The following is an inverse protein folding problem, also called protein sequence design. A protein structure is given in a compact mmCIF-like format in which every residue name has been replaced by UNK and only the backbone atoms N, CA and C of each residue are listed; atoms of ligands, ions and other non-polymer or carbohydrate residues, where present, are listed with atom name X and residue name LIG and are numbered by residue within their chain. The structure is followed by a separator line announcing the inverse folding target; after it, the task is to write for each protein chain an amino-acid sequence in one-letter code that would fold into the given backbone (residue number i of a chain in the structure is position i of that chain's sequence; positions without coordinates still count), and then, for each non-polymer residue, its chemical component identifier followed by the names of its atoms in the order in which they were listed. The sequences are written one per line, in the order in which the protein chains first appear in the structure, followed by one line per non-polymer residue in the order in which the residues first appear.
data_IF_008318363016
#
_entry.id   IF_008318363016
#
_cell.length_a   1.000
_cell.length_b   1.000
_cell.length_c   1.000
_cell.angle_alpha   90.00
_cell.angle_beta   90.00
_cell.angle_gamma   90.00
#
_symmetry.space_group_name_H-M   'P 1'
#
loop_
_entity.id
_entity.type
_entity.pdbx_description
1 polymer ?
#
# COMPACT_ATOMS: atom_id res chain seq x y z
N UNK A 1 2.13 38.08 17.61
CA UNK A 1 2.67 37.17 17.62
C UNK A 1 2.76 36.70 15.91
N UNK A 2 3.50 37.02 15.04
CA UNK A 2 3.72 36.63 13.38
C UNK A 2 3.15 35.33 13.23
N UNK A 3 2.58 35.10 12.54
CA UNK A 3 2.10 33.95 12.12
C UNK A 3 2.85 33.43 10.98
N UNK A 4 4.28 33.06 11.79
CA UNK A 4 5.42 32.01 11.40
C UNK A 4 4.83 30.48 10.65
N UNK A 5 5.51 30.42 9.67
CA UNK A 5 5.31 28.60 9.48
C UNK A 5 5.68 27.79 10.35
N UNK A 6 4.71 26.12 9.92
CA UNK A 6 5.85 25.27 11.16
C UNK A 6 7.24 25.28 11.18
N UNK A 7 8.19 25.15 11.91
CA UNK A 7 8.77 24.63 12.44
C UNK A 7 9.77 23.38 11.37
N UNK A 8 8.83 23.08 11.00
CA UNK A 8 9.08 21.80 9.42
C UNK A 8 9.57 22.76 8.63
N UNK A 9 8.87 23.56 8.15
CA UNK A 9 8.86 24.71 6.94
C UNK A 9 9.87 24.95 7.21
N UNK A 10 10.13 25.75 7.99
CA UNK A 10 11.18 27.05 8.23
C UNK A 10 12.45 25.95 8.44
N UNK A 11 12.76 24.51 8.59
CA UNK A 11 14.11 23.93 8.55
C UNK A 11 14.04 23.51 7.24
N UNK A 12 13.41 23.50 6.69
CA UNK A 12 13.59 22.86 4.89
C UNK A 12 14.58 23.18 4.35
N UNK A 13 15.57 21.94 4.26
CA UNK A 13 16.87 22.44 3.66
C UNK A 13 16.94 22.86 2.47
N UNK A 14 17.82 23.53 1.67
CA UNK A 14 17.75 24.41 0.72
C UNK A 14 18.75 23.98 -0.75
N UNK A 15 19.65 23.39 -0.18
CA UNK A 15 20.40 22.80 -0.72
C UNK A 15 21.40 21.39 -0.27
N UNK A 16 21.86 20.20 -1.21
CA UNK A 16 22.45 18.93 -0.90
C UNK A 16 22.99 19.14 0.62
N UNK A 17 23.38 20.07 0.77
CA UNK A 17 25.00 19.76 1.92
C UNK A 17 23.89 19.70 3.32
N UNK A 18 22.50 20.42 3.23
CA UNK A 18 21.72 20.95 4.26
C UNK A 18 20.90 19.30 4.72
N UNK A 19 20.87 18.36 3.20
CA UNK A 19 19.62 17.76 3.11
C UNK A 19 20.09 16.19 3.93
N UNK A 20 19.60 16.04 5.24
CA UNK A 20 19.53 15.13 5.90
C UNK A 20 19.47 13.85 5.48
N UNK A 21 20.10 12.89 5.78
CA UNK A 21 19.86 10.93 5.10
C UNK A 21 20.48 10.97 3.95
N UNK A 22 19.78 9.58 3.76
CA UNK A 22 19.96 9.17 1.99
C UNK A 22 21.46 9.61 1.67
N UNK A 23 22.55 9.16 2.63
CA UNK A 23 23.90 9.32 1.89
C UNK A 23 24.18 8.00 0.73
N UNK A 24 23.21 6.82 0.53
CA UNK A 24 23.42 6.19 -0.73
C UNK A 24 23.17 6.50 -1.60
N UNK A 25 21.96 8.17 -1.97
CA UNK A 25 21.48 8.49 -3.10
C UNK A 25 22.06 9.78 -3.31
N UNK A 26 22.40 10.89 -2.30
CA UNK A 26 22.99 12.28 -2.29
C UNK A 26 24.02 12.32 -1.57
N UNK A 27 24.95 10.72 -1.32
CA UNK A 27 26.57 11.33 -0.86
C UNK A 27 27.51 12.10 -1.92
N UNK A 28 29.05 12.18 -1.51
CA UNK A 28 29.93 12.41 -2.20
C UNK A 28 29.84 12.07 -3.38
N UNK A 29 29.86 10.82 -3.72
CA UNK A 29 30.06 9.64 -4.46
C UNK A 29 28.71 9.16 -5.29
N UNK A 30 27.62 9.44 -4.54
CA UNK A 30 26.32 8.98 -4.90
C UNK A 30 25.93 9.24 -6.55
N UNK A 31 25.30 8.05 -6.93
CA UNK A 31 24.57 8.00 -7.87
C UNK A 31 23.99 9.65 -8.37
N UNK A 32 22.73 9.67 -7.61
CA UNK A 32 21.75 11.00 -7.98
C UNK A 32 22.65 12.03 -7.92
N UNK A 33 23.65 12.66 -6.75
CA UNK A 33 23.91 13.20 -6.77
C UNK A 33 25.45 14.41 -8.20
N UNK A 34 25.75 12.35 -8.83
CA UNK A 34 26.52 12.64 -9.94
C UNK A 34 25.64 13.46 -11.17
N UNK A 35 24.34 12.53 -10.98
CA UNK A 35 23.84 13.13 -12.23
C UNK A 35 22.73 14.69 -12.13
N UNK A 36 22.75 15.15 -10.93
CA UNK A 36 22.38 16.67 -10.79
C UNK A 36 23.93 17.52 -11.22
N UNK A 37 25.11 17.12 -11.05
CA UNK A 37 26.36 17.99 -10.71
C UNK A 37 26.48 18.20 -12.65
N UNK A 38 26.35 16.49 -13.33
CA UNK A 38 26.76 16.42 -14.83
C UNK A 38 25.54 17.27 -15.39
N UNK A 39 24.43 17.92 -14.80
CA UNK A 39 23.52 18.58 -15.14
C UNK A 39 22.70 17.29 -16.13
N UNK A 40 22.68 15.72 -16.11
CA UNK A 40 21.57 15.13 -17.01
C UNK A 40 20.65 13.97 -15.83
N UNK A 41 19.32 15.06 -15.77
CA UNK A 41 18.86 14.04 -15.12
C UNK A 41 17.24 13.43 -15.40
N UNK A 42 17.69 11.95 -15.60
CA UNK A 42 16.64 11.28 -15.85
C UNK A 42 15.37 11.81 -15.29
N UNK A 43 14.30 11.09 -16.00
CA UNK A 43 13.01 10.98 -15.10
C UNK A 43 13.15 9.94 -14.20
N UNK A 44 12.30 10.11 -13.36
CA UNK A 44 12.54 9.42 -11.60
C UNK A 44 11.50 9.40 -10.96
N UNK A 45 11.27 8.41 -9.90
CA UNK A 45 10.02 8.06 -8.98
C UNK A 45 11.10 7.46 -7.63
N UNK A 46 10.53 8.57 -6.60
CA UNK A 46 11.15 8.59 -5.71
C UNK A 46 10.09 7.56 -4.64
N UNK A 47 10.89 6.62 -4.04
CA UNK A 47 10.09 5.87 -3.44
C UNK A 47 10.31 5.63 -2.08
N UNK A 48 9.34 5.87 -0.99
CA UNK A 48 9.89 5.53 0.38
C UNK A 48 8.92 6.45 1.45
N UNK A 49 9.05 6.09 2.59
CA UNK A 49 7.79 6.33 3.49
C UNK A 49 7.76 8.18 3.89
N UNK A 50 6.66 8.18 4.56
CA UNK A 50 6.14 9.76 4.17
C UNK A 50 7.44 10.52 5.19
N UNK A 51 7.64 11.81 5.23
CA UNK A 51 8.81 12.54 5.82
C UNK A 51 10.38 12.50 5.83
N UNK A 52 10.28 11.33 4.93
CA UNK A 52 11.80 11.25 4.32
C UNK A 52 12.77 11.81 3.57
N UNK A 53 12.04 13.57 2.93
CA UNK A 53 12.45 14.55 2.12
C UNK A 53 11.70 14.30 0.41
N UNK A 54 11.09 13.72 0.60
CA UNK A 54 10.94 13.56 -1.19
C UNK A 54 10.92 14.61 -1.91
N UNK A 55 9.66 14.95 -1.25
CA UNK A 55 9.45 16.58 -2.08
C UNK A 55 10.43 17.75 -1.74
N UNK A 56 11.39 17.60 -0.63
CA UNK A 56 12.51 18.52 -0.28
C UNK A 56 13.47 18.20 -1.37
N UNK A 57 13.93 16.69 -1.68
CA UNK A 57 14.89 17.07 -2.85
C UNK A 57 14.47 17.10 -3.76
N UNK A 58 13.05 16.97 -4.66
CA UNK A 58 12.55 17.60 -5.42
C UNK A 58 12.74 19.30 -6.51
N UNK A 59 12.78 19.49 -4.63
CA UNK A 59 12.96 21.29 -4.88
C UNK A 59 14.63 21.25 -5.14
N UNK A 60 15.06 20.93 -4.14
CA UNK A 60 16.34 21.28 -4.25
C UNK A 60 17.24 20.65 -5.43
N UNK A 61 16.94 19.42 -6.12
CA UNK A 61 17.48 19.31 -7.82
C UNK A 61 17.04 20.38 -8.40
N UNK A 62 15.59 21.18 -8.27
CA UNK A 62 15.58 22.19 -9.11
C UNK A 62 16.30 23.28 -9.26
N UNK A 63 16.68 23.88 -7.66
CA UNK A 63 17.38 24.85 -7.56
C UNK A 63 19.04 24.33 -7.98
N UNK A 64 19.01 23.36 -7.95
CA UNK A 64 20.69 23.33 -7.65
C UNK A 64 20.79 23.13 -9.62
N UNK A 65 19.99 22.76 -10.94
CA UNK A 65 20.17 22.71 -11.83
C UNK A 65 19.56 24.29 -12.60
N UNK A 66 18.33 24.89 -11.63
CA UNK A 66 18.15 26.34 -11.94
C UNK A 66 17.55 26.40 -13.23
N UNK A 67 16.48 24.92 -12.77
CA UNK A 67 15.28 24.63 -13.97
C UNK A 67 13.78 24.82 -13.56
N UNK A 68 12.88 25.66 -14.63
CA UNK A 68 11.46 25.63 -13.85
C UNK A 68 11.10 24.74 -13.22
N UNK A 69 9.92 24.56 -11.93
CA UNK A 69 9.76 23.76 -11.54
C UNK A 69 8.18 23.64 -10.91
N UNK A 70 7.65 22.78 -12.22
CA UNK A 70 5.63 22.60 -12.01
C UNK A 70 5.51 21.71 -10.75
N UNK A 71 4.70 22.15 -9.78
CA UNK A 71 4.58 21.04 -8.85
C UNK A 71 2.59 20.49 -8.90
N UNK A 72 2.89 19.09 -8.84
CA UNK A 72 1.00 18.98 -9.29
C UNK A 72 0.77 17.97 -7.86
N UNK A 73 0.08 18.09 -7.15
CA UNK A 73 -0.78 17.19 -6.35
C UNK A 73 -1.41 16.38 -6.95
N UNK A 74 -1.16 14.86 -6.60
CA UNK A 74 -2.55 14.06 -7.13
C UNK A 74 -3.68 13.76 -6.37
N UNK A 75 -3.77 14.54 -5.19
CA UNK A 75 -4.85 14.88 -4.73
C UNK A 75 -5.89 15.47 -5.30
N UNK A 76 -5.54 16.70 -5.24
CA UNK A 76 -6.29 17.97 -6.12
C UNK A 76 -6.22 18.42 -7.83
N UNK A 77 -4.94 17.28 -8.51
CA UNK A 77 -4.90 18.05 -9.85
C UNK A 77 -5.89 16.39 -10.62
N UNK A 78 -6.17 16.72 -11.46
CA UNK A 78 -7.09 16.49 -12.80
C UNK A 78 -6.53 16.19 -14.13
N UNK A 79 -6.83 15.60 -15.04
CA UNK A 79 -6.30 15.56 -15.79
C UNK A 79 -5.98 16.85 -17.18
N UNK A 80 -6.76 18.11 -16.69
CA UNK A 80 -6.53 19.08 -16.90
C UNK A 80 -5.37 19.95 -16.74
N UNK A 81 -5.40 20.06 -15.36
CA UNK A 81 -4.35 20.38 -14.75
C UNK A 81 -3.10 19.96 -15.07
N UNK A 82 -3.38 18.61 -15.18
CA UNK A 82 -1.72 18.23 -16.22
C UNK A 82 -1.61 18.78 -17.45
N UNK A 83 -2.28 18.82 -18.69
CA UNK A 83 -2.25 19.15 -19.89
C UNK A 83 -1.89 20.25 -19.73
N UNK A 84 -2.67 21.36 -18.76
CA UNK A 84 -1.77 22.70 -18.72
C UNK A 84 -0.48 22.85 -18.18
N UNK A 85 0.16 22.11 -17.15
CA UNK A 85 1.48 22.23 -17.05
C UNK A 85 2.46 22.06 -17.94
N UNK A 86 2.04 20.53 -18.79
CA UNK A 86 2.57 20.40 -20.06
C UNK A 86 3.22 21.28 -21.04
N UNK A 87 1.62 21.71 -20.88
CA UNK A 87 1.70 22.98 -22.74
C UNK A 87 2.59 24.38 -22.17
N UNK A 88 2.45 24.36 -20.57
CA UNK A 88 3.21 25.42 -20.15
C UNK A 88 4.87 25.11 -20.04
N UNK A 89 4.92 23.85 -20.00
CA UNK A 89 6.73 23.50 -20.04
C UNK A 89 7.02 23.21 -21.40
N UNK A 90 6.20 22.90 -22.43
CA UNK A 90 6.51 22.81 -23.84
C UNK A 90 6.96 24.32 -24.35
N UNK A 91 6.14 25.65 -23.89
CA UNK A 91 6.75 26.79 -24.32
C UNK A 91 7.96 27.12 -23.70
N UNK A 92 8.38 26.50 -22.84
CA UNK A 92 10.12 26.44 -22.23
C UNK A 92 10.97 25.57 -22.40
N UNK A 93 10.41 24.93 -23.88
CA UNK A 93 11.38 23.64 -24.22
C UNK A 93 12.59 24.19 -24.86
N UNK A 94 12.45 25.57 -25.27
CA UNK A 94 13.51 26.24 -26.01
C UNK A 94 14.48 27.46 -25.36
N UNK A 95 14.04 27.18 -23.92
CA UNK A 95 15.11 28.10 -23.14
C UNK A 95 16.27 27.97 -22.66
N UNK A 96 17.35 28.78 -22.42
CA UNK A 96 18.38 28.50 -22.19
C UNK A 96 18.42 27.85 -20.67
N UNK A 97 17.34 27.41 -19.63
CA UNK A 97 17.43 26.71 -18.45
C UNK A 97 17.07 25.33 -18.47
N UNK A 98 17.26 24.57 -19.71
CA UNK A 98 16.94 23.08 -19.71
C UNK A 98 15.61 23.11 -19.61
N UNK A 99 15.61 21.58 -19.55
CA UNK A 99 14.14 20.71 -19.60
C UNK A 99 13.44 21.27 -17.88
N UNK A 100 12.08 21.75 -18.08
CA UNK A 100 11.58 22.10 -17.15
C UNK A 100 11.33 20.37 -16.08
N UNK A 101 11.09 20.93 -14.76
CA UNK A 101 10.93 19.37 -13.77
C UNK A 101 9.30 19.57 -13.58
N UNK A 102 8.97 18.57 -14.12
CA UNK A 102 7.43 18.24 -13.22
C UNK A 102 8.00 17.44 -12.09
N UNK A 103 7.24 17.71 -11.01
CA UNK A 103 7.36 16.71 -9.70
C UNK A 103 5.34 17.01 -9.62
N UNK A 104 5.22 15.49 -8.94
CA UNK A 104 3.82 15.04 -8.94
C UNK A 104 4.53 14.09 -7.67
N UNK A 105 3.67 14.85 -6.45
CA UNK A 105 3.17 14.17 -4.82
C UNK A 105 2.29 13.20 -5.02
N UNK A 106 2.43 11.92 -4.68
CA UNK A 106 1.49 11.25 -4.33
C UNK A 106 0.80 10.32 -5.81
N UNK A 107 1.97 10.57 -6.63
CA UNK A 107 1.74 9.86 -8.12
C UNK A 107 1.08 8.70 -8.18
N UNK A 108 0.82 8.03 -7.22
CA UNK A 108 -0.11 6.24 -7.18
C UNK A 108 -1.43 7.07 -7.04
N UNK A 109 -1.71 8.09 -6.57
CA UNK A 109 -3.30 8.22 -6.45
C UNK A 109 -3.81 9.01 -7.69
N UNK A 110 -3.16 9.01 -9.05
CA UNK A 110 -3.27 9.27 -9.78
C UNK A 110 -4.16 7.99 -10.71
N UNK A 111 -5.22 8.09 -11.51
CA UNK A 111 -5.82 7.05 -12.36
C UNK A 111 -4.99 6.80 -13.59
N UNK A 112 -5.14 5.84 -13.99
CA UNK A 112 -4.22 4.81 -15.40
C UNK A 112 -4.25 5.90 -16.28
N UNK A 113 -5.34 6.86 -16.50
CA UNK A 113 -5.59 7.58 -18.02
C UNK A 113 -4.80 9.13 -17.61
N UNK A 114 -4.74 9.55 -15.90
CA UNK A 114 -3.58 10.73 -15.82
C UNK A 114 -2.25 10.23 -15.89
N UNK A 115 -1.76 8.92 -15.30
CA UNK A 115 -0.64 8.46 -15.73
C UNK A 115 -0.24 8.23 -17.01
N UNK A 116 -1.22 8.21 -18.23
CA UNK A 116 -1.01 7.96 -19.45
C UNK A 116 -1.06 9.43 -20.20
N UNK A 117 -1.43 10.21 -19.36
CA UNK A 117 -1.42 11.50 -20.11
C UNK A 117 0.27 11.97 -19.97
N UNK A 118 0.85 11.89 -19.01
CA UNK A 118 1.97 12.25 -18.62
C UNK A 118 3.28 10.89 -19.46
N UNK A 119 2.96 10.45 -20.03
CA UNK A 119 3.99 9.18 -21.18
C UNK A 119 4.39 9.99 -22.68
N UNK A 120 3.08 11.04 -22.88
CA UNK A 120 3.74 11.40 -24.48
C UNK A 120 4.66 12.86 -23.41
N UNK A 121 4.66 13.36 -22.85
CA UNK A 121 5.37 14.65 -22.15
C UNK A 121 6.66 13.89 -22.03
N UNK A 122 6.99 12.36 -21.24
CA UNK A 122 8.35 12.03 -20.66
C UNK A 122 8.74 11.15 -21.76
N UNK A 123 8.23 10.75 -22.86
CA UNK A 123 9.10 10.38 -24.38
C UNK A 123 9.37 11.57 -25.26
N UNK A 124 8.56 12.46 -25.14
CA UNK A 124 9.32 13.78 -26.07
C UNK A 124 10.34 14.43 -25.52
N UNK A 125 10.85 14.13 -24.13
CA UNK A 125 11.46 14.84 -23.19
C UNK A 125 10.75 16.38 -23.51
N UNK A 126 9.88 16.82 -23.07
CA UNK A 126 9.15 18.27 -22.82
C UNK A 126 9.50 18.32 -21.08
N UNK A 127 9.22 17.08 -20.48
CA UNK A 127 9.78 17.54 -19.39
C UNK A 127 11.03 16.19 -18.29
N UNK A 128 11.45 16.53 -17.12
CA UNK A 128 12.00 15.82 -16.38
C UNK A 128 10.77 15.25 -15.27
N UNK A 129 10.16 14.36 -15.38
CA UNK A 129 9.18 13.67 -14.38
C UNK A 129 10.02 13.39 -13.23
N UNK A 130 9.31 14.35 -12.19
CA UNK A 130 9.95 12.98 -11.01
C UNK A 130 8.73 13.07 -9.72
N UNK A 131 8.35 11.58 -10.34
CA UNK A 131 6.91 11.20 -8.73
C UNK A 131 7.52 10.91 -7.49
N UNK A 132 6.84 11.47 -6.86
CA UNK A 132 6.80 10.84 -5.92
C UNK A 132 5.89 9.74 -5.03
N UNK A 133 6.05 8.62 -4.25
CA UNK A 133 5.01 8.02 -3.96
C UNK A 133 5.29 7.12 -2.38
N UNK A 134 4.84 6.92 -1.55
CA UNK A 134 4.76 5.73 -0.50
C UNK A 134 4.56 4.66 -0.78
N UNK A 135 3.64 4.32 -1.84
CA UNK A 135 3.68 3.43 -1.91
C UNK A 135 4.40 1.93 -3.00
N UNK A 136 4.30 1.32 -3.49
CA UNK A 136 5.38 0.41 -4.03
C UNK A 136 4.88 0.58 -5.52
N UNK A 137 5.81 1.56 -6.33
CA UNK A 137 5.26 1.92 -7.57
C UNK A 137 5.34 0.63 -8.67
N UNK A 138 5.72 -0.53 -8.36
CA UNK A 138 5.66 -1.80 -9.59
C UNK A 138 4.12 -2.06 -9.17
N UNK A 139 3.35 -1.81 -8.10
CA UNK A 139 1.68 -1.85 -8.60
C UNK A 139 0.76 -0.84 -8.40
N UNK A 140 1.32 0.28 -8.57
CA UNK A 140 0.79 1.63 -8.77
C UNK A 140 0.78 2.27 -10.03
N UNK A 141 2.15 2.27 -10.16
CA UNK A 141 2.55 3.41 -11.51
C UNK A 141 2.29 2.27 -12.81
N UNK A 142 2.08 2.87 -13.71
CA UNK A 142 1.83 2.22 -15.11
C UNK A 142 3.08 1.70 -15.40
N UNK A 143 3.34 0.60 -16.10
CA UNK A 143 4.85 0.17 -16.53
C UNK A 143 5.24 0.84 -17.72
N UNK A 144 4.15 1.53 -18.37
CA UNK A 144 4.91 2.25 -19.34
C UNK A 144 5.98 3.59 -19.07
N UNK A 145 5.13 3.80 -17.60
CA UNK A 145 5.67 5.03 -17.37
C UNK A 145 7.03 5.09 -16.20
N UNK A 146 6.93 3.32 -15.66
CA UNK A 146 8.62 3.01 -14.90
C UNK A 146 9.52 2.73 -16.06
N UNK A 147 9.10 1.93 -16.91
CA UNK A 147 10.31 1.53 -18.12
C UNK A 147 11.29 2.52 -18.49
N UNK A 148 10.58 4.21 -17.97
CA UNK A 148 11.42 5.66 -18.64
C UNK A 148 11.56 6.26 -16.70
N UNK A 149 11.20 5.78 -16.21
CA UNK A 149 11.86 6.58 -14.58
C UNK A 149 12.56 5.25 -14.04
N UNK A 150 13.52 6.00 -13.33
CA UNK A 150 14.62 5.64 -12.59
C UNK A 150 14.30 5.32 -10.94
N UNK A 151 13.59 4.10 -10.46
CA UNK A 151 13.05 4.21 -8.89
C UNK A 151 14.33 4.04 -8.02
N UNK A 152 14.18 4.86 -7.18
CA UNK A 152 15.10 5.84 -6.33
C UNK A 152 14.12 5.20 -5.03
N UNK A 153 14.89 4.72 -4.04
CA UNK A 153 14.67 4.20 -2.67
C UNK A 153 14.79 5.62 -1.42
N UNK A 154 14.12 5.92 -0.99
CA UNK A 154 14.36 6.71 0.24
C UNK A 154 14.11 5.78 1.34
N UNK A 155 14.88 5.78 2.28
CA UNK A 155 14.73 5.38 3.67
C UNK A 155 14.76 6.24 4.85
N UNK A 156 13.78 5.73 5.95
CA UNK A 156 13.52 6.14 6.75
C UNK A 156 14.66 7.04 7.45
N UNK A 157 14.98 7.67 8.40
CA UNK A 157 16.11 8.83 8.75
C UNK A 157 16.64 7.77 9.82
N UNK A 158 17.68 7.44 10.56
CA UNK A 158 17.86 6.71 11.45
C UNK A 158 18.02 7.41 12.80
N UNK A 159 18.46 6.92 13.95
CA UNK A 159 18.36 7.49 15.34
C UNK A 159 19.69 9.18 15.26
N UNK A 160 20.69 8.40 14.70
CA UNK A 160 21.54 9.78 14.50
C UNK A 160 21.33 10.88 14.05
N UNK A 161 20.78 10.23 12.35
CA UNK A 161 20.08 11.55 11.69
C UNK A 161 18.99 12.45 12.59
N UNK A 162 17.56 11.72 13.04
CA UNK A 162 17.06 12.65 14.16
C UNK A 162 17.31 12.88 14.49
N UNK A 163 18.53 12.59 15.76
CA UNK A 163 19.16 13.38 16.85
C UNK A 163 19.76 14.90 15.91
N UNK A 164 20.79 14.49 14.72
CA UNK A 164 21.16 15.11 14.17
C UNK A 164 20.69 16.85 13.72
N UNK A 165 18.93 16.40 13.06
CA UNK A 165 18.37 17.19 13.07
C UNK A 165 17.59 18.00 13.96
N UNK A 166 17.41 17.58 15.23
CA UNK A 166 17.38 17.79 16.52
C UNK A 166 17.93 19.25 16.99
N UNK A 167 19.17 18.91 16.62
CA UNK A 167 20.05 19.84 17.14
C UNK A 167 20.51 20.96 16.06
N UNK A 168 20.37 20.86 15.02
CA UNK A 168 20.49 21.72 13.85
C UNK A 168 18.56 22.41 13.83
N UNK A 169 18.02 21.88 14.14
CA UNK A 169 16.56 22.59 14.25
C UNK A 169 17.09 23.40 15.82
N UNK A 170 17.41 23.13 16.49
CA UNK A 170 17.29 24.05 18.03
C UNK A 170 18.56 25.31 17.95
N UNK A 171 19.30 25.04 17.39
CA UNK A 171 20.77 26.17 16.86
C UNK A 171 20.47 27.14 16.11
N UNK A 172 19.87 26.17 14.99
CA UNK A 172 19.56 27.50 13.40
C UNK A 172 18.18 28.01 13.58
N UNK A 173 16.99 27.73 13.83
CA UNK A 173 15.80 27.96 13.70
C UNK A 173 15.74 29.60 14.49
N UNK A 174 15.02 30.50 13.66
CA UNK A 174 14.57 31.55 13.90
C UNK A 174 14.26 32.30 15.22
N UNK A 175 13.13 30.73 15.87
CA UNK A 175 12.22 31.24 17.11
C UNK A 175 13.28 30.76 18.48
N UNK A 176 13.83 29.67 17.94
CA UNK A 176 14.53 28.37 19.19
C UNK A 176 15.56 28.82 19.00
N UNK A 177 16.57 29.46 18.75
CA UNK A 177 17.94 30.04 18.86
C UNK A 177 17.57 31.25 20.04
N UNK A 178 16.61 31.11 20.07
CA UNK A 178 16.37 33.20 21.19
C UNK A 178 16.15 32.72 22.47
N UNK A 179 15.50 30.89 22.46
CA UNK A 179 15.52 30.27 23.70
C UNK A 179 17.00 29.42 24.26
N UNK A 180 16.56 29.23 25.42
CA UNK A 180 17.42 28.18 26.04
C UNK A 180 17.37 26.98 26.49
N UNK A 181 17.45 26.42 25.20
CA UNK A 181 16.83 24.58 24.90
C UNK A 181 18.22 23.59 25.10
N UNK A 182 17.88 22.99 25.96
CA UNK A 182 18.66 21.54 26.72
C UNK A 182 17.98 20.32 26.59
N UNK A 183 18.34 19.54 25.64
CA UNK A 183 18.21 18.53 25.87
C UNK A 183 18.43 17.32 26.47
N UNK A 184 17.48 16.90 27.58
CA UNK A 184 18.18 15.74 28.72
C UNK A 184 17.95 14.80 28.13
N UNK A 185 16.81 14.43 27.37
CA UNK A 185 16.19 13.58 26.56
C UNK A 185 15.87 13.62 25.85
N UNK A 186 15.96 12.73 24.59
CA UNK A 186 15.71 12.36 23.39
C UNK A 186 14.62 11.31 22.69
N UNK A 187 14.52 10.52 23.53
CA UNK A 187 14.05 8.97 22.59
C UNK A 187 12.76 8.99 22.84
N UNK A 188 11.82 9.99 23.56
CA UNK A 188 10.40 10.18 23.25
C UNK A 188 10.38 10.85 21.90
N UNK A 189 11.20 12.02 21.72
CA UNK A 189 11.13 12.73 19.86
C UNK A 189 10.81 11.76 19.09
N UNK A 190 12.63 10.87 19.17
CA UNK A 190 12.47 9.82 18.24
C UNK A 190 11.50 8.86 17.64
N UNK A 191 11.56 8.28 19.11
CA UNK A 191 10.07 6.92 19.20
C UNK A 191 9.05 7.64 18.52
N UNK A 192 8.50 8.78 18.59
CA UNK A 192 7.07 9.87 18.04
C UNK A 192 7.46 9.78 16.84
N UNK A 193 8.48 10.42 16.27
CA UNK A 193 8.49 10.49 14.93
C UNK A 193 8.69 9.43 13.85
N UNK A 194 9.00 8.41 14.42
CA UNK A 194 9.32 6.84 13.50
C UNK A 194 9.79 7.14 12.12
N UNK A 195 10.93 7.73 12.66
CA UNK A 195 12.12 8.20 11.21
C UNK A 195 11.19 8.96 10.46
N UNK A 196 10.30 9.99 10.43
CA UNK A 196 9.69 11.35 10.41
C UNK A 196 10.47 12.24 10.50
N UNK A 197 11.27 12.83 9.66
CA UNK A 197 11.51 14.63 10.10
C UNK A 197 10.44 15.70 10.24
N UNK A 198 9.74 15.57 9.13
CA UNK A 198 8.55 16.50 9.83
C UNK A 198 8.04 16.33 11.02
N UNK A 199 7.30 14.96 11.46
CA UNK A 199 6.94 14.34 12.33
C UNK A 199 7.50 15.25 13.20
N UNK A 200 8.95 15.04 13.59
CA UNK A 200 9.67 15.54 14.78
C UNK A 200 10.25 16.35 15.02
N UNK A 201 10.31 17.46 13.74
CA UNK A 201 10.35 18.98 14.38
C UNK A 201 8.63 19.46 14.81
N UNK A 202 7.62 18.92 13.88
CA UNK A 202 6.57 18.93 14.47
C UNK A 202 6.53 18.76 16.34
N UNK A 203 6.18 17.54 16.86
CA UNK A 203 6.50 17.31 17.83
C UNK A 203 7.30 18.32 19.24
N UNK A 204 8.96 18.24 18.40
CA UNK A 204 9.84 19.22 18.81
C UNK A 204 9.01 20.78 19.58
N UNK A 205 7.94 21.22 18.27
CA UNK A 205 7.65 22.54 18.68
C UNK A 205 6.54 22.62 19.43
N UNK A 206 5.55 21.44 19.37
CA UNK A 206 4.40 21.04 20.27
C UNK A 206 4.64 21.29 21.70
N UNK A 207 6.09 20.18 21.76
CA UNK A 207 6.21 20.44 23.22
C UNK A 207 7.17 21.35 23.87
N UNK A 208 7.96 22.15 22.97
CA UNK A 208 8.72 23.54 23.01
C UNK A 208 7.55 24.65 23.48
N UNK A 209 6.12 24.77 22.71
CA UNK A 209 4.89 25.50 23.10
C UNK A 209 4.17 25.49 24.61
N UNK A 210 4.48 24.09 24.46
CA UNK A 210 3.85 23.45 25.38
C UNK A 210 4.49 23.91 27.02
N UNK A 211 5.36 23.96 26.91
CA UNK A 211 6.59 24.07 28.38
C UNK A 211 6.86 25.35 28.40
N UNK A 212 6.60 25.95 27.14
CA UNK A 212 6.67 27.95 27.68
C UNK A 212 7.89 28.21 28.09
N UNK A 213 8.29 29.69 28.01
CA UNK A 213 9.19 30.64 28.51
C UNK A 213 10.19 30.69 27.95
N UNK A 214 11.60 31.44 28.40
CA UNK A 214 12.50 30.76 27.85
C UNK A 214 13.76 30.05 28.16
N UNK A 215 14.06 29.60 29.13
CA UNK A 215 14.79 27.66 29.62
C UNK A 215 13.89 27.25 29.48
N UNK A 216 14.10 26.19 28.56
CA UNK A 216 13.39 25.21 28.66
C UNK A 216 14.28 23.65 28.40
N UNK A 217 13.86 22.60 29.19
CA UNK A 217 14.85 21.28 29.19
C UNK A 217 13.53 20.60 28.94
N UNK A 218 13.90 19.52 27.68
CA UNK A 218 13.08 18.71 27.04
C UNK A 218 13.57 17.48 27.92
N UNK A 219 12.67 16.59 28.38
CA UNK A 219 12.75 14.93 28.66
C UNK A 219 11.98 14.05 28.28
N UNK A 220 11.82 13.03 28.00
CA UNK A 220 11.21 12.09 27.73
C UNK A 220 9.55 12.32 28.25
N UNK A 221 9.68 12.82 29.67
CA UNK A 221 7.87 12.99 30.26
C UNK A 221 7.37 13.95 29.90
N UNK A 222 8.31 15.53 29.72
CA UNK A 222 7.43 16.38 29.44
C UNK A 222 6.84 16.57 27.72
N UNK A 223 7.83 15.66 26.91
CA UNK A 223 7.87 15.42 25.88
C UNK A 223 6.41 14.56 25.11
N UNK A 224 5.93 13.98 26.31
CA UNK A 224 5.05 12.54 26.00
C UNK A 224 3.93 13.61 26.86
N UNK A 225 3.77 14.35 27.49
CA UNK A 225 2.79 15.05 28.42
C UNK A 225 2.10 16.04 27.07
N UNK A 226 2.73 16.40 26.74
CA UNK A 226 2.78 17.50 25.74
C UNK A 226 2.29 17.23 24.22
N UNK A 227 2.70 16.02 23.80
CA UNK A 227 2.76 15.55 22.82
C UNK A 227 1.62 14.11 22.58
N UNK A 228 1.14 13.78 24.04
CA UNK A 228 -0.29 12.53 23.94
C UNK A 228 -1.67 13.48 23.73
N UNK A 229 -1.56 14.74 23.97
CA UNK A 229 -2.99 15.40 23.44
C UNK A 229 -2.80 15.28 21.89
N UNK A 230 -1.82 15.10 21.09
CA UNK A 230 -1.92 16.18 19.61
C UNK A 230 -2.05 14.26 19.07
N UNK A 231 -1.19 13.06 19.85
CA UNK A 231 -0.46 12.23 18.83
C UNK A 231 -1.61 10.86 18.30
N UNK A 232 -3.20 11.57 18.34
CA UNK A 232 -4.14 10.27 17.91
C UNK A 232 -4.14 10.15 16.63
N UNK A 233 -3.30 10.94 15.85
CA UNK A 233 -3.22 10.73 14.07
C UNK A 233 -1.96 10.02 14.06
N UNK A 234 -2.62 8.74 13.54
CA UNK A 234 -2.08 7.46 12.95
C UNK A 234 -2.06 8.18 11.93
N UNK A 235 -0.78 7.82 11.26
CA UNK A 235 -0.70 8.32 9.63
C UNK A 235 -2.06 6.54 8.98
N UNK A 236 -2.07 7.18 8.56
CA UNK A 236 -3.57 6.34 8.14
C UNK A 236 -3.38 5.94 6.77
N UNK A 237 -2.03 6.58 5.74
CA UNK A 237 -1.64 6.41 4.43
C UNK A 237 -0.40 6.25 4.20
N UNK A 238 0.39 5.84 5.44
CA UNK A 238 2.31 5.80 5.28
C UNK A 238 2.06 4.30 5.76
N UNK A 239 3.87 4.09 4.71
CA UNK A 239 4.48 2.44 4.63
C UNK A 239 4.04 1.60 6.00
N UNK A 240 4.47 2.11 7.39
CA UNK A 240 3.78 1.61 8.52
C UNK A 240 2.48 1.11 9.11
N UNK A 241 1.47 1.74 8.04
CA UNK A 241 -0.38 0.92 7.87
C UNK A 241 -0.07 -0.13 7.20
N UNK A 242 0.85 -0.28 5.60
CA UNK A 242 0.71 -1.50 5.40
C UNK A 242 1.59 -2.39 5.66
N UNK A 243 2.62 -2.01 6.76
CA UNK A 243 3.43 -3.36 7.58
C UNK A 243 2.65 -3.56 8.64
N UNK A 244 1.75 -3.01 9.17
CA UNK A 244 1.03 -3.33 10.61
C UNK A 244 0.33 -4.38 9.43
N UNK A 245 -0.68 -4.14 8.58
CA UNK A 245 -1.37 -4.76 8.27
C UNK A 245 -1.01 -5.95 7.84
N UNK A 246 -0.09 -6.03 6.93
CA UNK A 246 0.45 -7.59 6.22
C UNK A 246 1.23 -8.37 7.47
N UNK A 247 1.46 -7.53 8.84
CA UNK A 247 1.62 -8.54 9.78
C UNK A 247 0.99 -9.37 10.78
N UNK A 248 -0.28 -8.04 10.97
CA UNK A 248 -1.68 -9.10 11.18
C UNK A 248 -1.67 -9.48 10.50
N UNK A 249 -1.99 -10.24 8.92
CA UNK A 249 -2.97 -11.03 8.35
C UNK A 249 -1.93 -12.43 8.52
N UNK A 250 -0.42 -11.69 8.25
CA UNK A 250 0.46 -12.83 8.27
C UNK A 250 0.43 -13.93 9.24
N UNK A 251 0.29 -12.98 10.67
CA UNK A 251 -0.39 -13.63 12.46
C UNK A 251 -1.47 -14.84 12.43
N UNK A 252 -2.60 -14.33 11.43
CA UNK A 252 -3.49 -15.02 11.79
C UNK A 252 -3.23 -16.33 10.50
N UNK A 253 -2.79 -15.61 9.71
CA UNK A 253 -2.26 -17.15 8.42
C UNK A 253 -1.36 -18.03 9.08
N UNK A 254 -0.60 -17.65 9.93
CA UNK A 254 0.74 -18.27 11.13
C UNK A 254 0.32 -18.76 12.40
N UNK A 255 -1.08 -18.85 12.47
CA UNK A 255 -2.04 -19.31 13.77
C UNK A 255 -1.36 -19.25 14.75
N UNK A 256 -0.95 -17.79 15.29
CA UNK A 256 -0.42 -17.15 16.39
C UNK A 256 -1.56 -15.94 16.53
N UNK A 257 -2.73 -16.90 17.92
CA UNK A 257 -3.44 -15.58 17.87
C UNK A 257 -2.82 -14.38 18.95
N UNK A 258 -1.85 -14.56 19.81
CA UNK A 258 -1.39 -13.44 20.22
C UNK A 258 -0.88 -12.96 19.48
N UNK A 259 -0.05 -12.47 18.59
CA UNK A 259 0.32 -11.82 17.34
C UNK A 259 -0.66 -11.07 16.88
N UNK A 260 -1.25 -12.26 16.25
CA UNK A 260 -2.65 -11.31 15.82
C UNK A 260 -3.14 -9.88 16.59
N UNK A 261 -3.86 -10.03 17.55
CA UNK A 261 -4.45 -9.72 18.58
C UNK A 261 -3.62 -8.32 19.16
N UNK A 262 -2.13 -8.33 19.36
CA UNK A 262 -1.00 -7.29 19.69
C UNK A 262 -1.32 -6.64 18.27
N UNK A 263 -1.11 -6.19 17.15
CA UNK A 263 -1.33 -6.18 15.61
C UNK A 263 -2.65 -5.79 16.01
N UNK A 264 -3.74 -6.08 15.90
CA UNK A 264 -5.02 -5.42 15.98
C UNK A 264 -5.14 -4.31 16.97
N UNK A 265 -4.42 -4.30 17.99
CA UNK A 265 -4.62 -3.50 18.82
C UNK A 265 -3.65 -2.23 18.30
N UNK A 266 -2.13 -2.52 18.32
CA UNK A 266 -1.77 -1.41 17.07
C UNK A 266 -2.45 -0.67 16.04
N UNK A 267 -4.07 -1.32 15.42
CA UNK A 267 -4.24 -0.76 14.49
C UNK A 267 -5.10 0.08 14.98
N UNK A 268 -5.99 -0.37 16.64
CA UNK A 268 -6.81 0.46 17.04
C UNK A 268 -6.29 1.87 17.70
N UNK A 269 -5.56 1.40 18.37
CA UNK A 269 -4.66 2.35 19.25
C UNK A 269 -3.85 3.50 17.85
N UNK A 270 -3.84 2.92 17.03
CA UNK A 270 -3.58 3.59 15.92
C UNK A 270 -4.92 4.99 15.07
N UNK A 271 -5.95 4.39 15.52
CA UNK A 271 -7.35 4.67 15.34
C UNK A 271 -7.70 4.50 13.21
N UNK A 272 -7.53 3.11 13.22
CA UNK A 272 -7.42 2.54 12.14
C UNK A 272 -9.30 2.56 12.11
N UNK A 273 -9.77 2.35 10.97
CA UNK A 273 -11.05 2.67 10.76
C UNK A 273 -11.37 1.19 11.09
N UNK A 274 -12.14 0.79 11.96
CA UNK A 274 -12.92 -0.76 12.04
C UNK A 274 -13.62 -1.84 10.71
N UNK A 275 -14.24 -0.96 10.32
CA UNK A 275 -14.51 -1.74 8.90
C UNK A 275 -13.83 -2.00 8.05
N UNK A 276 -12.55 -1.25 8.12
CA UNK A 276 -10.86 -1.61 6.75
C UNK A 276 -10.70 -3.03 7.87
N UNK A 277 -10.68 -3.16 8.79
CA UNK A 277 -9.81 -4.15 9.59
C UNK A 277 -10.98 -5.54 9.43
N UNK A 278 -12.32 -4.95 9.64
CA UNK A 278 -13.23 -6.43 9.49
C UNK A 278 -13.17 -6.49 8.11
N UNK A 279 -12.70 -5.73 6.80
CA UNK A 279 -12.71 -6.05 5.65
C UNK A 279 -11.71 -6.94 5.20
N UNK A 280 -10.56 -7.04 5.77
CA UNK A 280 -9.51 -7.76 5.78
C UNK A 280 -9.73 -9.25 6.71
N UNK A 281 -10.57 -9.00 7.57
CA UNK A 281 -11.05 -10.15 8.08
C UNK A 281 -12.06 -11.29 7.15
N UNK A 282 -12.71 -10.60 6.40
CA UNK A 282 -13.54 -11.04 5.41
C UNK A 282 -12.57 -11.53 3.94
N UNK A 283 -11.60 -10.84 3.73
CA UNK A 283 -10.58 -11.91 2.51
C UNK A 283 -9.94 -12.91 2.74
N UNK A 284 -9.68 -12.70 4.06
CA UNK A 284 -8.55 -13.98 5.24
C UNK A 284 -9.43 -15.19 5.40
N UNK A 285 -10.74 -14.95 5.71
CA UNK A 285 -11.42 -16.09 5.77
C UNK A 285 -11.77 -16.90 4.62
N UNK A 286 -11.76 -16.44 3.18
CA UNK A 286 -11.62 -16.68 2.41
C UNK A 286 -10.36 -18.05 1.43
N UNK A 287 -9.38 -16.80 1.86
CA UNK A 287 -7.84 -16.62 1.56
C UNK A 287 -6.97 -18.16 1.84
N UNK A 288 -7.23 -17.57 3.55
CA UNK A 288 -6.37 -18.05 4.15
C UNK A 288 -7.04 -19.81 5.16
N UNK A 289 -8.46 -19.67 5.42
CA UNK A 289 -9.09 -20.22 6.10
C UNK A 289 -9.95 -21.60 5.16
N UNK A 290 -10.42 -20.96 3.87
CA UNK A 290 -11.68 -21.51 3.06
C UNK A 290 -12.27 -22.53 3.61
N UNK A 291 -12.39 -23.69 3.02
CA UNK A 291 -13.33 -25.09 3.47
C UNK A 291 -12.22 -25.94 4.46
N UNK A 292 -11.07 -25.60 5.14
CA UNK A 292 -11.31 -25.84 6.07
C UNK A 292 -11.74 -25.72 7.39
N UNK A 293 -12.63 -24.13 7.73
CA UNK A 293 -13.47 -24.11 8.53
C UNK A 293 -14.62 -23.11 7.48
N UNK A 294 -15.66 -23.29 7.39
CA UNK A 294 -16.52 -22.32 6.61
C UNK A 294 -17.61 -21.52 7.46
N UNK A 295 -17.30 -21.64 8.59
CA UNK A 295 -17.83 -21.13 9.67
C UNK A 295 -16.62 -19.32 9.91
N UNK A 296 -15.76 -19.70 8.95
CA UNK A 296 -14.65 -18.40 9.46
C UNK A 296 -15.08 -17.15 8.57
N UNK A 297 -15.50 -17.86 7.26
CA UNK A 297 -16.30 -16.67 6.63
C UNK A 297 -17.63 -16.01 7.06
N UNK A 298 -18.55 -16.97 8.01
CA UNK A 298 -19.71 -16.59 7.99
C UNK A 298 -19.20 -15.65 9.76
N UNK A 299 -18.64 -15.84 10.11
CA UNK A 299 -17.96 -14.74 11.17
C UNK A 299 -17.53 -13.73 10.67
N UNK A 300 -16.63 -13.20 9.98
CA UNK A 300 -16.25 -12.44 9.43
C UNK A 300 -17.12 -11.49 8.74
N UNK A 301 -17.90 -12.07 8.31
CA UNK A 301 -19.37 -11.44 7.54
C UNK A 301 -20.14 -10.94 8.99
N UNK A 302 -20.15 -11.11 9.81
CA UNK A 302 -21.19 -11.36 11.10
C UNK A 302 -20.39 -9.72 11.66
N UNK A 303 -18.89 -10.38 12.18
CA UNK A 303 -18.28 -9.36 12.51
C UNK A 303 -18.13 -7.95 11.56
N UNK A 304 -18.36 -8.35 10.35
CA UNK A 304 -17.84 -6.88 9.56
C UNK A 304 -19.76 -6.10 10.13
N UNK A 305 -20.79 -6.57 9.56
CA UNK A 305 -21.91 -6.13 10.12
C UNK A 305 -22.38 -5.83 11.23
N UNK A 306 -21.67 -5.98 12.67
CA UNK A 306 -21.69 -6.13 14.12
C UNK A 306 -20.59 -4.74 13.90
N UNK A 307 -19.66 -4.06 13.99
CA UNK A 307 -19.03 -3.15 13.70
C UNK A 307 -19.11 -2.36 12.77
N UNK A 308 -20.13 -2.63 11.52
CA UNK A 308 -20.42 -1.47 11.41
C UNK A 308 -21.69 -0.73 12.14
N UNK A 309 -22.40 -1.14 13.04
CA UNK A 309 -23.48 -0.97 13.29
C UNK A 309 -23.22 -0.10 14.71
N UNK A 310 -21.84 -1.14 15.87
CA UNK A 310 -21.50 -0.20 16.99
C UNK A 310 -20.36 0.41 17.05
N UNK A 311 -19.43 0.22 16.38
CA UNK A 311 -18.15 1.21 15.72
C UNK A 311 -17.73 1.28 17.39
N UNK A 312 -16.43 2.28 17.61
CA UNK A 312 -15.48 2.29 18.32
C UNK A 312 -16.34 3.04 19.25
N UNK A 313 -16.21 2.65 20.88
CA UNK A 313 -14.69 1.87 21.24
C UNK A 313 -15.43 0.35 21.31
N UNK A 314 -16.58 -0.27 21.13
CA UNK A 314 -16.87 -1.69 21.77
C UNK A 314 -16.47 -2.46 20.19
N UNK A 315 -16.56 -2.04 19.00
CA UNK A 315 -16.20 -2.77 18.05
C UNK A 315 -14.60 -3.84 18.17
N UNK A 316 -14.05 -3.23 19.27
CA UNK A 316 -12.67 -3.96 19.29
C UNK A 316 -12.77 -5.32 20.03
N UNK A 317 -13.99 -5.43 20.84
CA UNK A 317 -14.01 -6.36 21.48
C UNK A 317 -14.73 -7.56 20.32
N UNK A 318 -15.19 -7.43 19.30
CA UNK A 318 -16.20 -7.93 17.83
C UNK A 318 -15.02 -8.23 17.49
N UNK A 319 -13.82 -7.39 17.16
CA UNK A 319 -13.04 -7.90 16.48
C UNK A 319 -11.75 -8.23 16.80
N UNK A 320 -11.56 -8.68 17.99
CA UNK A 320 -10.87 -9.36 19.08
C UNK A 320 -11.28 -10.83 18.79
N UNK A 321 -12.52 -11.42 19.24
CA UNK A 321 -13.01 -12.37 19.18
C UNK A 321 -12.95 -13.37 17.64
N UNK A 322 -13.30 -11.91 16.29
CA UNK A 322 -12.98 -12.79 15.08
C UNK A 322 -11.60 -13.02 14.72
N UNK A 323 -10.73 -12.30 15.85
CA UNK A 323 -9.10 -12.58 15.38
C UNK A 323 -8.87 -14.03 16.08
N UNK A 324 -9.32 -14.27 17.19
CA UNK A 324 -8.58 -15.11 17.59
C UNK A 324 -9.32 -16.49 17.49
N UNK A 325 -10.38 -16.75 16.81
CA UNK A 325 -10.94 -18.06 16.35
C UNK A 325 -10.49 -18.25 14.90
N UNK A 326 -9.80 -17.13 14.16
CA UNK A 326 -9.79 -17.20 12.63
C UNK A 326 -7.97 -17.71 12.90
N UNK A 327 -7.40 -17.62 13.81
CA UNK A 327 -6.26 -17.65 14.25
C UNK A 327 -5.74 -18.56 14.64
N UNK A 328 -6.85 -19.03 15.31
CA UNK A 328 -6.84 -20.63 15.94
C UNK A 328 -7.72 -21.64 14.97
N UNK A 329 -8.05 -21.30 14.05
CA UNK A 329 -8.71 -21.86 12.80
C UNK A 329 -7.51 -22.66 11.98
N UNK A 330 -8.27 -24.08 11.40
CA UNK A 330 -7.19 -24.54 10.51
C UNK A 330 -7.08 -23.83 9.53
N UNK A 331 -6.03 -23.88 8.33
CA UNK A 331 -5.86 -23.10 7.04
C UNK A 331 -5.86 -24.27 5.79
N UNK A 332 -6.62 -23.44 4.69
CA UNK A 332 -6.20 -23.93 3.67
C UNK A 332 -6.76 -23.17 2.33
N UNK A 333 -5.86 -22.96 1.67
CA UNK A 333 -5.88 -21.81 0.33
C UNK A 333 -6.36 -22.47 -0.86
N UNK A 334 -7.04 -23.85 -0.59
CA UNK A 334 -7.01 -24.40 -2.26
C UNK A 334 -8.09 -24.25 -2.78
N UNK A 335 -9.26 -23.30 -2.09
CA UNK A 335 -10.23 -22.59 -3.44
C UNK A 335 -9.46 -21.30 -3.65
N UNK A 336 -8.58 -20.59 -3.24
CA UNK A 336 -7.45 -19.79 -3.82
C UNK A 336 -6.81 -20.02 -4.65
N UNK A 337 -5.94 -21.04 -4.29
CA UNK A 337 -5.36 -21.86 -5.58
C UNK A 337 -6.01 -22.31 -6.83
N UNK A 338 -7.27 -22.89 -6.38
CA UNK A 338 -8.32 -23.75 -7.59
C UNK A 338 -8.91 -22.03 -8.66
N UNK A 339 -9.38 -21.20 -8.34
CA UNK A 339 -9.37 -19.98 -9.17
C UNK A 339 -7.89 -19.44 -9.98
N UNK A 340 -7.00 -19.12 -8.97
CA UNK A 340 -5.80 -18.28 -9.93
C UNK A 340 -5.80 -19.77 -11.20
N UNK A 341 -5.69 -20.69 -10.75
CA UNK A 341 -4.98 -21.77 -11.77
C UNK A 341 -6.07 -21.98 -13.03
N UNK A 342 -7.56 -21.49 -12.30
CA UNK A 342 -8.51 -21.70 -13.63
C UNK A 342 -8.66 -20.13 -14.24
N UNK A 343 -8.24 -19.35 -13.60
CA UNK A 343 -7.83 -17.98 -14.98
C UNK A 343 -6.63 -17.80 -15.33
N UNK A 344 -5.78 -18.90 -15.19
CA UNK A 344 -4.10 -18.76 -15.95
C UNK A 344 -4.70 -19.47 -17.04
N UNK A 345 -5.07 -21.04 -16.74
CA UNK A 345 -5.76 -21.69 -17.57
C UNK A 345 -6.77 -20.91 -18.80
N UNK A 346 -7.55 -19.98 -18.18
CA UNK A 346 -8.36 -19.37 -18.96
C UNK A 346 -7.52 -18.35 -19.95
N UNK A 347 -6.41 -17.74 -19.90
CA UNK A 347 -5.74 -17.10 -20.10
C UNK A 347 -4.71 -17.88 -21.08
N UNK A 348 -4.49 -18.95 -21.04
CA UNK A 348 -3.64 -19.91 -21.68
C UNK A 348 -4.62 -20.57 -22.97
N UNK A 349 -5.45 -20.70 -23.14
CA UNK A 349 -6.98 -21.33 -23.69
C UNK A 349 -7.44 -20.10 -24.39
N UNK A 350 -7.82 -19.35 -23.58
CA UNK A 350 -8.38 -18.48 -24.53
C UNK A 350 -10.46 -18.71 -24.39
N UNK A 351 -11.08 -18.63 -25.41
CA UNK A 351 -12.16 -18.60 -24.76
C UNK A 351 -12.80 -19.88 -25.78
N UNK A 352 -12.25 -21.46 -24.92
CA UNK A 352 -12.61 -22.55 -25.48
C UNK A 352 -14.48 -23.00 -25.52
N UNK A 353 -15.17 -23.19 -26.70
CA UNK A 353 -16.82 -23.84 -26.66
C UNK A 353 -17.20 -24.04 -25.42
N UNK A 354 -18.36 -24.01 -24.82
CA UNK A 354 -18.86 -25.00 -24.12
C UNK A 354 -19.50 -26.17 -24.81
N UNK A 355 -19.14 -27.22 -24.23
CA UNK A 355 -19.45 -28.75 -24.51
C UNK A 355 -21.16 -28.91 -25.06
N UNK A 356 -21.39 -29.23 -25.77
CA UNK A 356 -22.69 -29.44 -26.47
C UNK A 356 -24.03 -29.59 -25.56
N UNK A 357 -23.77 -30.80 -24.87
CA UNK A 357 -24.67 -31.47 -24.12
C UNK A 357 -25.12 -30.85 -22.26
N UNK A 358 -24.00 -29.95 -22.22
CA UNK A 358 -24.56 -29.01 -21.15
C UNK A 358 -24.96 -27.30 -21.26
N UNK A 359 -25.32 -26.93 -22.40
CA UNK A 359 -25.87 -25.96 -23.12
C UNK A 359 -27.45 -26.35 -23.27
N UNK A 360 -28.02 -24.99 -22.66
CA UNK A 360 -29.39 -24.81 -22.69
C UNK A 360 -30.12 -24.88 -24.36
N UNK A 361 -31.00 -26.09 -24.55
CA UNK A 361 -31.81 -25.87 -25.46
C UNK A 361 -33.21 -24.87 -25.78
N UNK A 362 -33.29 -23.94 -25.55
CA UNK A 362 -35.11 -23.22 -25.06
C UNK A 362 -35.55 -23.46 -26.53
N UNK A 363 -34.49 -23.27 -27.68
CA UNK A 363 -35.30 -23.61 -29.25
C UNK A 363 -35.38 -24.59 -29.76
N UNK A 364 -36.36 -24.89 -30.99
CA UNK A 364 -36.13 -26.50 -31.78
C UNK A 364 -34.82 -26.07 -32.85
N UNK A 365 -34.39 -24.98 -33.24
CA UNK A 365 -32.98 -25.16 -33.40
C UNK A 365 -32.05 -25.53 -32.83
N UNK A 366 -32.03 -25.36 -31.53
CA UNK A 366 -30.66 -25.55 -30.84
C UNK A 366 -30.50 -26.87 -30.39
N UNK A 367 -31.80 -27.56 -30.38
CA UNK A 367 -32.47 -29.33 -30.20
C UNK A 367 -31.57 -29.70 -31.73
N UNK A 368 -32.17 -29.62 -32.45
CA UNK A 368 -32.17 -29.97 -33.96
C UNK A 368 -30.18 -30.36 -34.41
N UNK A 369 -29.71 -28.85 -33.57
CA UNK A 369 -27.86 -28.87 -33.68
C UNK A 369 -27.29 -29.18 -31.94
N UNK A 370 -27.92 -29.99 -31.11
CA UNK A 370 -27.53 -30.78 -30.64
C UNK A 370 -27.39 -30.48 -29.17
N UNK A 371 -27.85 -29.13 -28.77
CA UNK A 371 -28.11 -28.70 -27.67
C UNK A 371 -28.70 -30.05 -26.06
N UNK A 372 -27.87 -29.54 -25.45
CA UNK A 372 -28.23 -30.29 -24.04
C UNK A 372 -28.69 -32.13 -24.40
N UNK A 373 -28.32 -32.47 -25.81
CA UNK A 373 -28.23 -34.08 -26.15
C UNK A 373 -27.34 -34.95 -25.17
N UNK A 374 -27.65 -35.91 -24.43
CA UNK A 374 -27.45 -36.97 -24.11
C UNK A 374 -26.79 -36.16 -22.38
N UNK A 375 -27.33 -35.03 -21.94
CA UNK A 375 -27.45 -34.77 -20.61
C UNK A 375 -27.35 -35.21 -19.60
N UNK A 376 -27.18 -35.89 -18.17
CA UNK A 376 -27.40 -36.31 -17.45
C UNK A 376 -27.58 -35.60 -16.44
N UNK A 377 -28.91 -35.76 -16.21
CA UNK A 377 -29.30 -34.97 -14.71
C UNK A 377 -29.02 -35.51 -13.59
N UNK A 378 -28.49 -34.59 -13.12
CA UNK A 378 -27.63 -36.04 -11.73
C UNK A 378 -28.44 -36.21 -10.24
N UNK A 379 -29.78 -35.66 -10.48
CA UNK A 379 -30.64 -35.93 -9.24
C UNK A 379 -31.49 -36.88 -9.95
N UNK A 380 -31.62 -37.55 -10.91
CA UNK A 380 -31.82 -38.73 -11.23
C UNK A 380 -31.32 -40.10 -11.45
N UNK A 381 -30.34 -39.71 -10.71
CA UNK A 381 -28.78 -40.78 -9.94
C UNK A 381 -28.79 -40.99 -8.98
N UNK A 382 -28.28 -42.18 -8.15
CA UNK A 382 -28.06 -42.60 -7.53
C UNK A 382 -26.65 -41.61 -6.61
N UNK A 383 -27.00 -41.12 -5.13
CA UNK A 383 -26.23 -40.45 -4.93
C UNK A 383 -25.77 -38.88 -5.21
N UNK A 384 -27.12 -38.55 -6.51
CA UNK A 384 -26.99 -37.36 -6.81
C UNK A 384 -25.98 -37.26 -7.81
N UNK A 385 -25.37 -38.08 -8.29
CA UNK A 385 -24.27 -38.14 -9.23
C UNK A 385 -23.88 -38.66 -10.33
N UNK A 386 -23.73 -38.24 -11.65
CA UNK A 386 -23.67 -38.84 -13.04
C UNK A 386 -22.21 -38.53 -13.55
N UNK A 387 -21.85 -39.55 -13.99
CA UNK A 387 -20.41 -39.51 -14.38
C UNK A 387 -20.63 -38.87 -15.54
N UNK A 388 -19.98 -37.61 -16.01
CA UNK A 388 -20.39 -36.77 -17.68
C UNK A 388 -18.92 -35.61 -17.67
N UNK A 389 -18.32 -35.24 -18.84
CA UNK A 389 -17.78 -34.07 -18.98
C UNK A 389 -18.22 -32.92 -18.68
N UNK A 390 -17.89 -31.96 -17.49
CA UNK A 390 -18.49 -30.85 -17.87
C UNK A 390 -17.29 -29.89 -18.27
N UNK A 391 -15.71 -29.57 -18.22
CA UNK A 391 -14.70 -28.67 -18.91
C UNK A 391 -15.14 -29.27 -20.67
N UNK A 392 -14.52 -28.14 -21.29
CA UNK A 392 -14.32 -28.69 -22.79
C UNK A 392 -12.89 -29.60 -23.20
N UNK A 393 -13.30 -30.29 -24.09
CA UNK A 393 -12.63 -31.48 -24.20
C UNK A 393 -11.02 -31.22 -24.49
N UNK A 394 -10.82 -30.22 -24.67
CA UNK A 394 -8.91 -29.65 -25.05
C UNK A 394 -8.78 -29.53 -23.53
N UNK A 395 -9.73 -29.64 -22.33
CA UNK A 395 -8.72 -29.93 -20.96
C UNK A 395 -9.52 -30.40 -20.13
N UNK A 396 -10.09 -31.50 -20.63
CA UNK A 396 -10.46 -32.82 -19.86
C UNK A 396 -10.03 -33.23 -18.95
N UNK A 397 -10.18 -33.38 -17.90
CA UNK A 397 -9.24 -34.04 -16.60
C UNK A 397 -8.68 -33.04 -15.99
N UNK A 398 -8.14 -32.11 -16.26
CA UNK A 398 -7.31 -30.91 -15.87
C UNK A 398 -8.24 -30.69 -14.21
N UNK A 399 -7.03 -31.15 -13.13
CA UNK A 399 -7.75 -30.54 -11.68
C UNK A 399 -7.04 -29.02 -10.98
N UNK A 400 -8.41 -28.42 -11.39
CA UNK A 400 -8.25 -26.89 -10.59
C UNK A 400 -8.33 -26.84 -9.46
N UNK A 401 -8.91 -27.72 -8.83
CA UNK A 401 -9.36 -28.19 -6.92
C UNK A 401 -8.82 -29.11 -6.85
N UNK A 402 -7.98 -28.77 -5.73
CA UNK A 402 -7.21 -29.83 -4.51
C UNK A 402 -7.39 -29.24 -3.48
N UNK A 403 -8.24 -30.60 -2.73
CA UNK A 403 -8.85 -29.92 -0.77
C UNK A 403 -7.37 -30.52 -0.41
N UNK A 404 -7.14 -29.54 1.14
CA UNK A 404 -6.11 -29.61 1.80
C UNK A 404 -6.11 -31.38 2.65
N UNK A 405 -5.34 -30.96 3.29
CA UNK A 405 -5.35 -32.07 4.35
C UNK A 405 -5.38 -32.16 5.91
N UNK A 406 -6.03 -31.40 5.67
CA UNK A 406 -7.20 -31.01 7.05
C UNK A 406 -8.03 -31.99 7.20
N UNK A 407 -8.09 -32.27 8.32
CA UNK A 407 -9.72 -33.14 9.03
C UNK A 407 -10.88 -32.51 7.95
N UNK A 408 -11.97 -31.17 7.88
CA UNK A 408 -12.83 -31.07 7.06
C UNK A 408 -12.48 -31.48 5.64
N UNK A 409 -11.34 -31.34 4.62
CA UNK A 409 -11.25 -30.99 3.23
C UNK A 409 -11.07 -32.89 3.14
N UNK A 410 -9.59 -33.39 4.15
CA UNK A 410 -10.07 -35.03 3.51
C UNK A 410 -11.52 -35.56 3.60
N UNK A 411 -12.28 -35.19 4.17
CA UNK A 411 -13.87 -36.23 3.63
C UNK A 411 -14.59 -35.53 2.60
N UNK A 412 -13.80 -33.93 2.32
CA UNK A 412 -14.75 -33.74 1.01
C UNK A 412 -13.39 -34.53 -0.75
N UNK A 413 -12.13 -34.78 0.04
CA UNK A 413 -11.16 -35.82 -0.52
C UNK A 413 -11.76 -37.03 -1.17
N UNK A 414 -12.32 -37.61 -0.45
CA UNK A 414 -12.69 -38.94 -0.04
C UNK A 414 -13.82 -38.98 -0.75
N UNK A 415 -15.00 -37.48 -0.79
CA UNK A 415 -16.27 -37.63 -1.37
C UNK A 415 -15.65 -37.95 -3.07
N UNK A 416 -14.94 -37.03 -3.46
CA UNK A 416 -14.69 -36.45 -4.67
C UNK A 416 -13.96 -37.85 -4.95
N UNK A 417 -12.72 -38.07 -4.31
CA UNK A 417 -12.71 -39.58 -5.17
C UNK A 417 -13.22 -40.74 -5.21
N UNK A 418 -14.68 -40.71 -4.73
CA UNK A 418 -15.41 -41.88 -4.97
C UNK A 418 -16.32 -41.54 -5.79
N UNK A 419 -16.60 -39.90 -5.98
CA UNK A 419 -17.43 -39.84 -7.50
C UNK A 419 -16.70 -39.46 -8.23
N UNK A 420 -15.60 -39.45 -8.85
CA UNK A 420 -14.75 -38.81 -9.87
C UNK A 420 -13.60 -40.06 -10.22
N UNK A 421 -13.62 -40.90 -9.31
CA UNK A 421 -12.52 -42.25 -9.74
C UNK A 421 -11.29 -41.53 -9.68
N UNK A 422 -10.42 -41.86 -10.80
CA UNK A 422 -9.30 -41.85 -11.71
C UNK A 422 -9.46 -40.42 -11.93
N UNK A 423 -10.27 -39.57 -12.26
CA UNK A 423 -10.53 -38.23 -13.84
C UNK A 423 -9.65 -37.57 -13.23
N UNK A 424 -9.82 -37.36 -11.73
CA UNK A 424 -8.76 -36.29 -11.53
C UNK A 424 -7.41 -36.50 -10.45
N UNK A 425 -7.65 -38.06 -10.21
CA UNK A 425 -6.85 -38.21 -8.99
C UNK A 425 -6.84 -37.34 -7.81
N UNK A 426 -7.38 -37.41 -7.36
CA UNK A 426 -7.75 -37.11 -5.99
C UNK A 426 -7.23 -37.21 -4.70
#
# INVERSE_FOLDING_TARGET
MQNLPPLAERMRPQNLDEYVGQKHLVGQDAVLRKAIQSGQLPSMIFWGPPGVGKTTLAYIISQALDRPFFNLSAINSGVKDIREVIDKAALLKDSFLGLPILFIDEIHRFSKSQQDSLLGAVERGLVTLIGATTENPSFEVISALLSRCQVYILKSLDEAELSGLLHTAIKEDIVLKEKSITIKDHEALIRLSGGDARKLLNVLEIAINGIGGKTIVLTNENVLEHAQQNLALYDKAGEQHYDIISAFIKSIRGSDPNAAVYWLARMIEGGEDPLFIARRLLILASEDIGNANPNALLLANNCFQAVNVIGYPEARIILSQAVTYMASSAKSNASYEAINKAQQLVKQTGNLPVPLHIRNAPTKLMKNIGYGKDYKYAHGYEGNFATQEFLPDSISGTKLYDPGNNPAEQKLREKLKKDWKDKYNY
#
